data_IF_824391279346
#
_entry.id   IF_824391279346
#
_cell.length_a   1.000
_cell.length_b   1.000
_cell.length_c   1.000
_cell.angle_alpha   90.00
_cell.angle_beta   90.00
_cell.angle_gamma   90.00
#
_symmetry.space_group_name_H-M   'P 1'
#
loop_
_entity.id
_entity.type
_entity.pdbx_description
1 polymer ?
#
# COMPACT_ATOMS: atom_id res chain seq x y z
N UNK A 1 -9.48 -4.64 9.04
CA UNK A 1 -7.63 -4.84 8.59
C UNK A 1 -7.09 -5.85 9.29
N UNK A 2 -7.97 -6.76 9.68
CA UNK A 2 -7.29 -8.17 10.27
C UNK A 2 -7.70 -8.73 9.14
N UNK A 3 -8.69 -8.95 7.93
CA UNK A 3 -8.40 -9.89 6.80
C UNK A 3 -7.25 -9.36 5.79
N UNK A 4 -7.27 -8.29 5.76
CA UNK A 4 -6.07 -7.44 5.07
C UNK A 4 -4.59 -8.14 5.71
N UNK A 5 -4.43 -8.48 6.72
CA UNK A 5 -3.47 -8.87 7.68
C UNK A 5 -3.08 -10.08 6.94
N UNK A 6 -4.23 -10.94 7.17
CA UNK A 6 -4.41 -12.50 6.91
C UNK A 6 -3.98 -12.55 5.73
N UNK A 7 -4.72 -11.87 4.79
CA UNK A 7 -4.20 -11.62 3.11
C UNK A 7 -2.61 -11.96 2.62
N UNK A 8 -1.88 -10.76 3.86
CA UNK A 8 -0.25 -10.35 3.68
C UNK A 8 0.01 -11.57 4.08
N UNK A 9 0.03 -11.96 5.61
CA UNK A 9 0.24 -13.55 6.33
C UNK A 9 0.25 -14.94 5.29
N UNK A 10 -0.42 -15.26 4.88
CA UNK A 10 -0.75 -15.58 3.56
C UNK A 10 0.06 -15.60 2.45
N UNK A 11 0.48 -14.35 1.50
CA UNK A 11 1.05 -14.28 1.20
C UNK A 11 2.58 -14.58 1.03
N UNK A 12 2.64 -14.22 2.18
CA UNK A 12 4.25 -14.31 2.79
C UNK A 12 4.58 -15.35 2.84
N UNK A 13 6.14 -15.65 1.87
CA UNK A 13 6.49 -17.00 1.28
C UNK A 13 7.40 -17.55 2.92
N UNK A 14 7.06 -19.06 2.92
CA UNK A 14 7.94 -19.90 4.31
C UNK A 14 9.33 -19.38 4.65
N UNK A 15 9.26 -19.02 5.58
CA UNK A 15 11.16 -18.31 6.07
C UNK A 15 11.02 -16.58 5.99
N UNK A 16 10.14 -16.73 5.54
CA UNK A 16 10.23 -14.56 5.40
C UNK A 16 9.54 -14.21 6.59
N UNK A 17 9.67 -12.80 6.57
CA UNK A 17 8.41 -12.18 7.84
C UNK A 17 8.18 -10.82 7.01
N UNK A 18 6.89 -10.66 7.36
CA UNK A 18 6.27 -9.07 6.45
C UNK A 18 5.94 -8.23 7.57
N UNK A 19 6.90 -7.17 6.99
CA UNK A 19 6.76 -5.53 8.13
C UNK A 19 5.76 -4.98 6.60
N UNK A 20 5.08 -4.28 7.52
CA UNK A 20 3.74 -3.69 7.27
C UNK A 20 3.43 -2.05 7.40
N UNK A 21 4.04 -1.20 6.87
CA UNK A 21 3.88 0.53 7.13
C UNK A 21 2.65 0.67 7.09
N UNK A 22 1.91 1.40 8.20
CA UNK A 22 0.40 1.91 8.32
C UNK A 22 0.93 3.50 8.98
N UNK A 23 0.05 4.45 8.59
CA UNK A 23 -0.59 5.37 8.99
C UNK A 23 -1.18 5.24 10.50
N UNK A 24 -1.37 6.84 11.02
CA UNK A 24 -2.17 7.18 12.18
C UNK A 24 -3.63 6.79 11.96
N UNK A 25 -4.20 6.29 11.06
CA UNK A 25 -5.94 6.27 11.52
C UNK A 25 -5.87 5.58 12.17
N UNK A 26 -7.41 5.90 12.95
CA UNK A 26 -8.12 4.84 14.19
C UNK A 26 -8.47 3.33 13.71
N UNK A 27 -8.44 2.91 12.82
CA UNK A 27 -8.36 1.43 12.77
C UNK A 27 -7.22 1.23 12.55
N UNK A 28 -6.03 1.66 11.96
CA UNK A 28 -4.61 1.53 12.11
C UNK A 28 -4.11 1.43 13.89
N UNK A 29 -4.67 -0.02 14.13
CA UNK A 29 -4.22 -0.59 15.43
C UNK A 29 -3.48 -2.04 15.90
N UNK A 30 -2.62 -1.95 16.40
CA UNK A 30 -1.67 -3.19 16.64
C UNK A 30 -1.82 -4.47 16.67
N UNK A 31 -3.46 -4.64 17.23
CA UNK A 31 -3.86 -5.81 17.59
C UNK A 31 -4.59 -6.96 16.30
N UNK A 32 -4.59 -5.78 15.08
CA UNK A 32 -4.96 -6.18 13.91
C UNK A 32 -3.91 -7.34 13.04
N UNK A 33 -3.25 -6.89 13.80
CA UNK A 33 -1.43 -8.03 13.34
C UNK A 33 -1.19 -9.14 14.12
N UNK A 34 -1.94 -9.08 16.11
CA UNK A 34 -1.46 -9.87 16.57
C UNK A 34 -1.73 -11.39 17.06
N UNK A 35 -2.46 -11.75 15.50
CA UNK A 35 -2.32 -13.42 15.57
C UNK A 35 -1.59 -13.83 14.36
N UNK A 36 -0.95 -12.71 14.09
CA UNK A 36 0.13 -13.08 12.87
C UNK A 36 1.51 -13.54 12.98
N UNK A 37 2.29 -14.90 13.42
CA UNK A 37 3.84 -14.81 13.46
C UNK A 37 5.18 -14.28 12.94
N UNK A 38 4.40 -14.35 11.37
CA UNK A 38 4.88 -13.22 10.16
C UNK A 38 4.77 -12.15 9.72
N UNK A 39 4.54 -11.41 10.42
CA UNK A 39 4.15 -10.00 10.27
C UNK A 39 4.26 -8.80 11.64
N UNK A 40 4.64 -8.16 11.14
CA UNK A 40 4.79 -6.68 12.16
C UNK A 40 4.32 -5.83 11.49
N UNK A 41 3.74 -4.67 12.36
CA UNK A 41 3.23 -3.54 12.26
C UNK A 41 4.05 -2.37 12.54
N UNK A 42 4.06 -1.81 11.21
CA UNK A 42 5.33 0.12 11.89
C UNK A 42 4.50 0.52 11.41
N UNK A 43 3.87 1.71 12.68
CA UNK A 43 3.29 2.96 12.37
C UNK A 43 4.36 3.95 12.38
N UNK A 44 3.75 4.71 11.15
CA UNK A 44 4.41 6.06 10.95
C UNK A 44 3.73 7.00 11.99
N UNK A 45 5.20 8.07 12.51
CA UNK A 45 4.33 9.16 12.95
C UNK A 45 3.47 10.19 12.48
N UNK A 46 2.83 10.50 13.26
CA UNK A 46 1.51 11.68 13.45
C UNK A 46 2.01 12.83 11.90
N UNK A 47 0.99 13.22 11.15
CA UNK A 47 1.39 13.69 10.09
C UNK A 47 2.80 13.62 9.01
N UNK A 48 2.88 12.77 8.99
CA UNK A 48 3.83 12.43 8.06
C UNK A 48 3.67 11.80 6.81
N UNK A 49 3.07 11.83 5.20
CA UNK A 49 2.40 11.45 4.35
C UNK A 49 3.69 11.46 3.43
N UNK A 50 4.70 12.10 3.50
CA UNK A 50 6.20 11.60 2.93
C UNK A 50 6.79 10.67 2.98
N UNK A 51 6.49 9.71 4.37
CA UNK A 51 6.98 8.38 4.73
C UNK A 51 5.93 7.59 4.68
N UNK A 52 4.55 7.76 3.65
CA UNK A 52 4.03 6.84 3.35
C UNK A 52 4.33 6.85 2.10
N UNK A 53 4.80 5.54 1.14
CA UNK A 53 4.73 5.20 0.04
C UNK A 53 3.11 5.01 -0.99
N UNK A 54 2.57 5.10 -0.15
CA UNK A 54 1.30 4.38 -0.70
C UNK A 54 0.41 6.37 -1.34
N UNK A 55 0.85 7.42 -0.95
CA UNK A 55 0.52 8.75 -1.09
C UNK A 55 1.15 8.96 -2.68
N UNK A 56 2.10 8.90 -2.61
CA UNK A 56 2.93 8.56 -4.15
C UNK A 56 2.25 8.09 -5.29
N UNK A 57 2.15 6.49 -4.95
CA UNK A 57 1.23 5.56 -5.71
C UNK A 57 0.10 5.90 -6.35
N UNK A 58 -0.56 6.72 -5.06
CA UNK A 58 -2.10 7.25 -5.72
C UNK A 58 -1.67 8.98 -6.50
N UNK A 59 -0.84 9.54 -6.37
CA UNK A 59 -0.47 10.71 -6.67
C UNK A 59 -0.46 10.44 -8.35
N UNK A 60 0.26 9.11 -8.52
CA UNK A 60 1.30 8.48 -9.86
C UNK A 60 -0.17 8.20 -10.36
N UNK A 61 -0.85 7.46 -9.94
CA UNK A 61 -2.08 6.61 -10.68
C UNK A 61 -3.25 7.49 -10.99
N UNK A 62 -3.55 8.88 -10.26
CA UNK A 62 -4.25 10.05 -10.19
C UNK A 62 -3.63 10.66 -11.53
N UNK A 63 -2.39 11.01 -11.87
CA UNK A 63 -2.04 12.26 -12.79
C UNK A 63 -1.76 11.22 -14.53
N UNK A 64 -1.55 9.93 -13.96
CA UNK A 64 -1.26 9.21 -15.12
C UNK A 64 -2.72 8.70 -15.94
N UNK A 65 -3.48 7.95 -14.88
CA UNK A 65 -4.83 7.08 -15.12
C UNK A 65 -5.89 7.06 -15.35
N UNK A 66 -6.47 8.27 -14.12
CA UNK A 66 -7.50 8.77 -14.03
C UNK A 66 -7.95 10.38 -14.10
N UNK A 67 -6.92 11.23 -14.39
CA UNK A 67 -6.97 12.30 -14.67
C UNK A 67 -8.08 13.28 -15.63
N UNK A 68 -8.83 14.04 -15.37
CA UNK A 68 -10.34 15.00 -16.17
C UNK A 68 -11.20 13.59 -16.66
N UNK A 69 -11.36 12.55 -15.19
CA UNK A 69 -12.48 11.60 -16.02
C UNK A 69 -13.73 11.70 -15.02
N UNK A 70 -14.78 11.89 -15.63
CA UNK A 70 -16.33 11.76 -15.29
C UNK A 70 -17.00 10.33 -15.16
N UNK A 71 -17.37 9.95 -13.78
CA UNK A 71 -17.62 8.15 -13.60
C UNK A 71 -19.11 7.84 -14.05
N UNK A 72 -19.84 7.33 -14.10
CA UNK A 72 -21.29 7.22 -14.59
C UNK A 72 -21.81 6.51 -12.92
N UNK A 73 -21.22 6.12 -12.60
CA UNK A 73 -21.84 5.37 -11.16
C UNK A 73 -20.33 4.83 -10.46
N UNK A 74 -20.54 3.47 -9.28
CA UNK A 74 -19.35 3.50 -8.75
C UNK A 74 -19.08 2.03 -9.26
N UNK A 75 -19.58 1.33 -10.09
CA UNK A 75 -18.94 0.53 -11.10
C UNK A 75 -17.90 0.36 -11.78
N UNK A 76 -18.28 1.68 -12.69
CA UNK A 76 -17.13 2.29 -13.29
C UNK A 76 -15.97 2.92 -12.27
N UNK A 77 -16.00 3.34 -11.41
CA UNK A 77 -15.22 4.35 -10.48
C UNK A 77 -14.07 2.99 -10.04
N UNK A 78 -14.84 1.53 -9.81
CA UNK A 78 -14.06 0.36 -9.11
C UNK A 78 -13.34 -0.19 -10.65
N UNK A 79 -13.90 0.22 -11.40
CA UNK A 79 -13.13 -0.93 -12.57
C UNK A 79 -12.21 -0.01 -13.44
N UNK A 80 -12.00 1.43 -13.20
CA UNK A 80 -11.15 2.14 -13.60
C UNK A 80 -10.29 2.13 -12.52
N UNK A 81 -10.26 1.86 -11.64
CA UNK A 81 -9.38 2.20 -10.72
C UNK A 81 -8.75 0.87 -10.73
N UNK A 82 -9.67 -0.44 -10.20
CA UNK A 82 -8.83 -1.46 -10.80
C UNK A 82 -7.73 -1.67 -11.98
N UNK A 83 -8.08 -1.49 -13.03
CA UNK A 83 -7.45 -1.38 -14.47
C UNK A 83 -6.43 -0.17 -14.22
N UNK A 84 -5.97 0.69 -13.48
CA UNK A 84 -4.85 1.70 -13.02
C UNK A 84 -4.01 0.58 -12.03
N UNK A 85 -4.45 0.52 -11.15
CA UNK A 85 -4.16 0.21 -10.61
C UNK A 85 -3.06 -1.47 -11.20
N UNK A 86 -3.86 -2.43 -11.89
CA UNK A 86 -3.52 -3.29 -12.43
C UNK A 86 -2.01 -2.90 -13.36
N UNK A 87 -2.31 -1.46 -14.49
CA UNK A 87 -1.40 -1.22 -15.11
C UNK A 87 0.00 -0.82 -14.13
N UNK A 88 -0.45 -0.05 -13.07
CA UNK A 88 0.68 0.59 -12.47
C UNK A 88 1.48 -0.85 -11.66
N UNK A 89 0.90 -2.07 -10.97
CA UNK A 89 1.62 -2.78 -10.71
C UNK A 89 2.61 -3.57 -11.87
N UNK A 90 1.97 -3.41 -13.22
CA UNK A 90 2.68 -4.42 -14.03
C UNK A 90 4.14 -4.10 -14.55
N UNK A 91 4.59 -2.76 -13.66
CA UNK A 91 5.58 -1.88 -14.12
C UNK A 91 6.24 -1.93 -12.83
N UNK A 92 7.26 -3.24 -12.23
CA UNK A 92 8.10 -3.82 -10.98
C UNK A 92 8.81 -2.77 -10.71
N UNK A 93 9.46 -2.10 -11.56
CA UNK A 93 10.40 -0.99 -11.59
C UNK A 93 10.17 0.45 -10.76
N UNK A 94 9.03 1.11 -11.67
CA UNK A 94 8.06 1.30 -10.97
C UNK A 94 7.87 1.72 -8.98
N UNK A 95 7.04 0.63 -8.59
CA UNK A 95 6.85 0.58 -7.89
C UNK A 95 7.91 0.21 -6.79
N UNK A 96 9.02 -0.39 -7.45
CA UNK A 96 10.35 -0.56 -6.11
C UNK A 96 10.82 0.93 -6.02
N UNK A 97 11.01 1.72 -7.30
CA UNK A 97 11.25 3.69 -7.32
C UNK A 97 10.59 4.20 -6.29
N UNK A 98 9.30 3.68 -6.78
CA UNK A 98 8.37 4.45 -5.58
C UNK A 98 8.27 4.78 -4.29
N UNK A 99 8.43 3.37 -3.64
CA UNK A 99 8.68 2.93 -2.38
C UNK A 99 9.98 2.57 -2.01
N UNK A 100 11.26 3.06 -2.72
CA UNK A 100 12.55 3.55 -2.11
C UNK A 100 12.87 5.30 -1.67
N UNK A 101 13.82 4.63 -0.67
CA UNK A 101 14.27 6.11 0.12
C UNK A 101 15.72 5.78 0.03
N UNK A 102 16.29 7.00 -0.36
CA UNK A 102 18.01 6.88 -0.18
C UNK A 102 18.46 6.61 1.17
N UNK A 103 17.76 7.29 1.94
CA UNK A 103 18.26 7.44 3.78
C UNK A 103 17.58 6.34 4.58
N UNK A 104 16.47 5.22 3.84
CA UNK A 104 16.78 3.72 4.06
C UNK A 104 17.57 2.81 3.41
N UNK A 105 18.90 2.96 4.51
CA UNK A 105 20.31 2.12 4.27
C UNK A 105 19.77 0.55 5.10
N UNK A 106 19.37 -0.48 4.56
CA UNK A 106 19.02 -1.92 5.17
C UNK A 106 20.69 -2.05 5.20
N UNK A 107 21.03 -2.27 6.40
CA UNK A 107 22.10 -2.58 6.78
C UNK A 107 22.64 -4.31 6.65
#
# INVERSE_FOLDING_TARGET
MTQHMRQISHATPVGRHAVVIIDGAGWHTYDTAAEFKNLTLIKLPPYSPELNPIEQVWSWIRQHCLSNRVFSGYDEIVDEVSKAWNHFISIPDRVKKMCNREWIKLI
#
